data_IF_350654515797
#
_entry.id   IF_350654515797
#
_cell.length_a   1.000
_cell.length_b   1.000
_cell.length_c   1.000
_cell.angle_alpha   90.00
_cell.angle_beta   90.00
_cell.angle_gamma   90.00
#
_symmetry.space_group_name_H-M   'P 1'
#
loop_
_entity.id
_entity.type
_entity.pdbx_description
1 polymer ?
#
# COMPACT_ATOMS: atom_id res chain seq x y z
N UNK A 1 -12.82 7.30 -10.32
CA UNK A 1 -12.18 5.40 -9.64
C UNK A 1 -13.48 5.37 -8.82
N UNK A 2 -14.56 4.54 -9.22
CA UNK A 2 -15.71 3.91 -8.48
C UNK A 2 -14.89 2.64 -7.60
N UNK A 3 -14.52 2.87 -6.13
CA UNK A 3 -14.02 1.78 -5.43
C UNK A 3 -14.33 0.28 -5.46
N UNK A 4 -16.21 0.60 -6.07
CA UNK A 4 -16.78 -0.75 -6.39
C UNK A 4 -16.55 -1.48 -7.85
N UNK A 5 -16.04 -0.33 -8.40
CA UNK A 5 -15.27 -0.85 -10.26
C UNK A 5 -14.11 -0.20 -10.39
N UNK A 6 -13.33 -1.32 -9.84
CA UNK A 6 -11.63 -1.16 -10.40
C UNK A 6 -11.22 -1.27 -11.62
N UNK A 7 -11.21 -0.47 -11.95
CA UNK A 7 -11.01 0.01 -13.45
C UNK A 7 -9.31 0.13 -13.62
N UNK A 8 -8.61 -0.95 -14.32
CA UNK A 8 -7.54 -1.17 -14.34
C UNK A 8 -6.96 -0.08 -15.45
N UNK A 9 -7.57 0.73 -16.30
CA UNK A 9 -7.06 1.63 -17.47
C UNK A 9 -7.00 3.05 -16.88
N UNK A 10 -7.30 3.04 -15.45
CA UNK A 10 -7.23 4.75 -14.67
C UNK A 10 -5.89 4.31 -13.88
N UNK A 11 -5.32 3.28 -13.89
CA UNK A 11 -3.67 3.02 -13.64
C UNK A 11 -2.44 3.20 -14.84
N UNK A 12 -2.01 4.16 -14.74
CA UNK A 12 -0.49 3.83 -14.96
C UNK A 12 0.87 3.09 -14.21
N UNK A 13 1.04 1.78 -15.04
CA UNK A 13 1.94 1.30 -14.88
C UNK A 13 3.10 1.51 -14.53
N UNK A 14 4.36 1.58 -13.12
CA UNK A 14 5.80 2.33 -13.45
C UNK A 14 6.38 1.19 -12.86
N UNK A 15 7.55 0.63 -13.30
CA UNK A 15 8.57 -0.11 -12.82
C UNK A 15 9.69 0.55 -12.72
N UNK A 16 10.91 0.68 -11.40
CA UNK A 16 11.84 1.31 -11.56
C UNK A 16 12.37 1.40 -9.80
N UNK A 17 13.37 2.04 -9.61
CA UNK A 17 13.90 2.25 -8.20
C UNK A 17 13.27 3.25 -7.93
N UNK A 18 12.66 4.46 -8.47
CA UNK A 18 11.82 5.56 -8.10
C UNK A 18 10.34 5.31 -8.55
N UNK A 19 9.42 6.01 -7.67
CA UNK A 19 8.20 6.50 -8.36
C UNK A 19 7.86 7.57 -7.60
N UNK A 20 7.24 8.43 -9.17
CA UNK A 20 6.89 9.67 -8.84
C UNK A 20 5.53 9.80 -8.89
N UNK A 21 5.13 10.14 -7.46
CA UNK A 21 3.47 10.39 -7.23
C UNK A 21 3.19 11.71 -8.07
N UNK A 22 2.08 11.99 -8.80
CA UNK A 22 1.70 13.36 -9.23
C UNK A 22 1.48 14.22 -7.85
N UNK A 23 1.15 15.60 -8.18
CA UNK A 23 0.54 16.34 -7.03
C UNK A 23 -1.27 15.84 -6.52
N UNK A 24 -1.48 15.84 -5.19
CA UNK A 24 -2.93 15.49 -5.17
C UNK A 24 -3.46 13.86 -5.46
N UNK A 25 -2.18 13.03 -5.90
CA UNK A 25 -2.34 12.18 -6.18
C UNK A 25 -2.04 10.78 -5.38
N UNK A 26 -2.08 9.82 -6.00
CA UNK A 26 -1.97 8.16 -4.87
C UNK A 26 -1.23 7.63 -5.61
N UNK A 27 -0.92 6.62 -5.23
CA UNK A 27 -0.03 5.38 -5.85
C UNK A 27 -0.14 3.64 -5.25
N UNK A 28 -0.67 2.87 -6.00
CA UNK A 28 -0.53 1.37 -5.23
C UNK A 28 1.00 0.71 -5.31
N UNK A 29 1.58 -0.23 -4.37
CA UNK A 29 2.64 -0.69 -4.86
C UNK A 29 2.58 -1.70 -3.62
N UNK A 30 3.22 -3.28 -4.03
CA UNK A 30 3.05 -4.05 -3.02
C UNK A 30 4.53 -4.06 -2.36
N UNK A 31 4.34 -5.06 -1.27
CA UNK A 31 5.69 -5.17 -0.20
C UNK A 31 6.79 -6.00 -1.02
N UNK A 32 8.05 -5.91 -1.00
CA UNK A 32 8.94 -7.18 -1.23
C UNK A 32 8.24 -7.98 -0.30
N UNK A 33 8.47 -8.08 0.75
CA UNK A 33 8.36 -8.98 1.91
C UNK A 33 6.61 -9.77 1.82
N UNK A 34 6.98 -11.28 1.78
CA UNK A 34 5.35 -12.25 2.27
C UNK A 34 5.36 -12.48 3.35
N UNK A 35 4.16 -11.78 4.19
CA UNK A 35 3.70 -12.31 4.96
C UNK A 35 3.08 -13.39 5.43
N UNK A 36 3.39 -14.02 6.16
CA UNK A 36 1.86 -15.50 6.59
C UNK A 36 1.52 -14.80 8.64
N UNK A 37 0.17 -14.71 8.32
CA UNK A 37 0.04 -13.81 9.84
C UNK A 37 -0.72 -15.15 10.60
N UNK A 38 -0.33 -15.45 11.75
CA UNK A 38 -1.12 -16.24 12.79
C UNK A 38 -2.00 -16.20 13.02
N UNK A 39 -3.05 -17.21 13.67
CA UNK A 39 -4.29 -17.09 13.48
C UNK A 39 -4.82 -16.24 15.05
N UNK A 40 -4.09 -16.02 15.76
CA UNK A 40 -3.94 -15.11 17.11
C UNK A 40 -3.53 -13.69 16.70
N UNK A 41 -2.98 -13.32 15.36
CA UNK A 41 -1.64 -12.04 15.66
C UNK A 41 -2.87 -11.02 14.74
N UNK A 42 -3.20 -10.13 14.91
CA UNK A 42 -3.48 -8.47 14.09
C UNK A 42 -2.62 -7.77 14.41
N UNK A 43 -2.33 -7.39 12.90
CA UNK A 43 -0.91 -6.29 12.82
C UNK A 43 -1.61 -5.11 12.20
N UNK A 44 -1.01 -3.84 12.38
CA UNK A 44 -1.29 -2.56 11.72
C UNK A 44 0.24 -1.96 11.23
N UNK A 45 0.07 -1.58 10.14
CA UNK A 45 1.49 -0.89 9.63
C UNK A 45 1.43 0.32 9.80
N UNK A 46 2.18 1.06 9.87
CA UNK A 46 2.43 2.31 9.79
C UNK A 46 3.45 3.18 9.50
N UNK A 47 2.82 3.97 8.67
CA UNK A 47 4.21 5.09 7.29
C UNK A 47 5.46 5.24 8.22
N UNK A 48 6.19 5.11 7.46
CA UNK A 48 7.77 5.65 8.23
C UNK A 48 7.61 7.60 8.37
N UNK A 49 8.55 7.58 8.94
CA UNK A 49 8.67 9.18 9.71
C UNK A 49 8.97 9.85 8.55
N UNK A 50 9.83 9.38 7.53
CA UNK A 50 10.34 9.92 6.44
C UNK A 50 9.46 10.27 5.50
N UNK A 51 8.21 9.86 5.36
CA UNK A 51 7.49 9.56 4.65
C UNK A 51 6.13 10.53 4.77
N UNK A 52 6.18 10.29 6.06
CA UNK A 52 5.06 11.42 7.16
C UNK A 52 5.70 13.04 6.90
N UNK A 53 6.87 13.39 7.17
CA UNK A 53 7.64 14.28 7.31
C UNK A 53 7.22 15.20 5.71
N UNK A 54 7.82 14.74 4.68
CA UNK A 54 7.18 15.17 3.33
C UNK A 54 5.80 15.31 3.06
N UNK A 55 4.76 14.80 3.87
CA UNK A 55 2.91 14.87 3.41
C UNK A 55 2.85 13.65 3.14
N UNK A 56 3.66 12.60 2.49
CA UNK A 56 3.24 11.09 2.09
C UNK A 56 2.25 10.47 3.40
N UNK A 57 1.02 10.18 2.98
CA UNK A 57 0.30 9.15 4.08
C UNK A 57 0.38 7.86 3.23
N UNK A 58 0.73 6.97 4.17
CA UNK A 58 0.94 5.94 4.08
C UNK A 58 -0.33 5.39 4.57
N UNK A 59 -1.09 4.00 3.54
CA UNK A 59 -2.17 3.77 3.84
C UNK A 59 -2.49 2.43 3.94
N UNK A 60 -2.21 1.30 4.93
CA UNK A 60 -2.25 0.22 5.02
C UNK A 60 -3.34 -0.64 5.99
N UNK A 61 -4.17 -1.73 4.84
CA UNK A 61 -5.17 -2.03 6.08
C UNK A 61 -4.89 -3.12 7.11
N UNK A 62 -5.13 -3.23 8.36
CA UNK A 62 -5.18 -4.15 9.02
C UNK A 62 -4.28 -5.04 8.34
N UNK A 63 -3.45 -6.21 8.68
CA UNK A 63 -3.30 -7.92 8.27
C UNK A 63 -4.12 -8.22 9.23
N UNK A 64 -4.94 -9.31 8.62
CA UNK A 64 -5.90 -9.95 9.71
C UNK A 64 -5.35 -11.60 9.78
N UNK A 65 -5.66 -11.91 11.34
CA UNK A 65 -4.65 -13.24 11.37
C UNK A 65 -5.37 -14.45 10.28
N UNK A 66 -4.64 -15.35 10.36
CA UNK A 66 -4.57 -16.36 9.31
C UNK A 66 -4.47 -15.04 7.92
N UNK A 67 -4.12 -14.26 7.70
CA UNK A 67 -4.12 -13.36 6.54
C UNK A 67 -2.88 -13.74 6.04
N UNK A 68 -2.69 -13.58 4.41
CA UNK A 68 -1.49 -13.52 4.05
C UNK A 68 -1.25 -12.22 2.66
N UNK A 69 -0.27 -11.32 3.13
CA UNK A 69 0.00 -10.77 2.14
C UNK A 69 1.16 -10.49 1.50
N UNK A 70 1.56 -9.90 0.41
CA UNK A 70 2.26 -9.56 -0.97
C UNK A 70 2.47 -8.53 -1.31
#
# INVERSE_FOLDING_TARGET
MDPKRFDEDSFVHVEGDVCVIPPNSFALACTVEYFRIPRNVLTICLGKSTYARCGIIVNVTPLEPSGRAM
#
